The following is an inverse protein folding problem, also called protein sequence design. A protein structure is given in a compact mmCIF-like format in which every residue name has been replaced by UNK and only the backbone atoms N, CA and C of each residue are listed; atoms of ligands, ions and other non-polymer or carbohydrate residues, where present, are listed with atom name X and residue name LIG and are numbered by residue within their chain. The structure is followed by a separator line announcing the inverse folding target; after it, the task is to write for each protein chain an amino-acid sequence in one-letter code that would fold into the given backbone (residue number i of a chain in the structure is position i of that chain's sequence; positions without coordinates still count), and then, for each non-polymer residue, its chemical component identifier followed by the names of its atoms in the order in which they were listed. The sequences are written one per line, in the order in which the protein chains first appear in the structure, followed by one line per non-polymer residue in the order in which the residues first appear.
data_IF_351051708840
#
_entry.id   IF_351051708840
#
_cell.length_a   1.000
_cell.length_b   1.000
_cell.length_c   1.000
_cell.angle_alpha   90.00
_cell.angle_beta   90.00
_cell.angle_gamma   90.00
#
_symmetry.space_group_name_H-M   'P 1'
#
loop_
_entity.id
_entity.type
_entity.pdbx_description
1 polymer ?
#
# COMPACT_ATOMS: atom_id res chain seq x y z
N UNK A 1 10.81 4.79 23.18
CA UNK A 1 12.37 3.67 23.65
C UNK A 1 13.30 4.82 23.87
N UNK A 2 14.26 5.52 23.12
CA UNK A 2 15.23 6.37 23.63
C UNK A 2 15.72 7.01 24.96
N UNK A 3 14.12 7.51 25.51
CA UNK A 3 13.95 8.28 26.37
C UNK A 3 14.05 7.27 27.61
N UNK A 4 13.54 5.97 27.20
CA UNK A 4 13.36 5.22 28.91
C UNK A 4 15.16 4.44 28.69
N UNK A 5 15.34 4.44 27.71
CA UNK A 5 16.97 3.63 27.56
C UNK A 5 18.10 4.93 28.51
N UNK A 6 17.63 6.09 27.98
CA UNK A 6 18.68 6.86 28.84
C UNK A 6 17.91 7.57 30.31
N UNK A 7 16.84 7.33 30.71
CA UNK A 7 16.65 7.21 32.30
C UNK A 7 16.24 5.88 32.84
N UNK A 8 17.03 4.97 32.25
CA UNK A 8 17.83 3.89 32.78
C UNK A 8 16.57 3.02 32.99
N UNK A 9 15.49 3.23 32.39
CA UNK A 9 13.82 2.46 32.69
C UNK A 9 13.80 1.15 31.74
N UNK A 10 13.13 0.25 31.81
CA UNK A 10 12.92 -0.89 31.26
C UNK A 10 11.70 -0.09 29.70
N UNK A 11 12.23 -0.71 28.25
CA UNK A 11 11.13 -0.29 27.18
C UNK A 11 10.07 -1.09 27.30
N UNK A 12 9.59 -0.86 28.38
CA UNK A 12 7.99 -2.07 28.14
C UNK A 12 7.07 -0.57 28.56
N UNK A 13 5.09 -1.36 27.90
CA UNK A 13 4.37 -0.32 27.98
C UNK A 13 3.31 -1.02 28.88
N UNK A 14 2.73 -0.11 30.06
CA UNK A 14 1.68 -0.48 30.37
C UNK A 14 2.15 -1.69 31.84
N UNK A 15 3.24 -1.62 31.85
CA UNK A 15 3.36 -2.94 32.87
C UNK A 15 2.65 -2.67 34.34
N UNK A 16 2.31 -3.67 35.43
CA UNK A 16 2.51 -3.46 36.67
C UNK A 16 3.45 -2.69 37.64
N UNK A 17 4.62 -3.11 37.04
CA UNK A 17 5.96 -2.57 37.61
C UNK A 17 5.68 -1.08 37.51
N UNK A 18 6.16 -0.26 38.61
CA UNK A 18 5.99 0.96 38.81
C UNK A 18 7.59 1.33 37.94
N UNK A 19 8.52 0.77 36.96
CA UNK A 19 8.76 1.70 36.28
C UNK A 19 8.82 1.04 34.85
N UNK A 20 9.01 2.09 33.63
CA UNK A 20 8.43 1.64 32.46
C UNK A 20 7.53 2.75 32.18
N UNK A 21 7.27 3.00 30.55
CA UNK A 21 6.69 3.71 29.83
C UNK A 21 5.29 3.77 30.08
N UNK A 22 4.42 4.18 31.07
CA UNK A 22 3.17 4.16 30.85
C UNK A 22 2.04 4.81 30.23
N UNK A 23 1.40 4.92 29.50
CA UNK A 23 0.69 5.47 28.98
C UNK A 23 -0.40 7.03 30.08
N UNK A 24 -1.22 7.56 29.44
CA UNK A 24 -2.21 8.43 30.29
C UNK A 24 -3.14 7.73 30.73
N UNK A 25 -3.91 6.88 29.70
CA UNK A 25 -4.72 5.64 30.39
C UNK A 25 -4.24 5.01 31.51
N UNK A 26 -3.03 4.38 31.49
CA UNK A 26 -2.13 3.64 32.30
C UNK A 26 -2.76 4.54 33.70
N UNK A 27 -2.33 5.79 33.81
CA UNK A 27 -1.95 6.25 34.84
C UNK A 27 -3.16 7.12 35.57
N UNK A 28 -4.02 7.20 34.55
CA UNK A 28 -5.73 7.46 35.05
C UNK A 28 -6.32 6.10 35.74
N UNK A 29 -5.99 5.07 35.60
CA UNK A 29 -6.65 4.29 36.09
C UNK A 29 -5.88 3.80 37.25
N UNK A 30 -4.05 3.17 37.32
CA UNK A 30 -3.27 2.92 38.57
C UNK A 30 -2.55 4.13 38.82
N UNK A 31 -2.95 5.14 38.56
CA UNK A 31 -2.09 6.39 39.95
C UNK A 31 -2.49 6.22 40.94
N UNK A 32 -2.32 6.73 42.15
CA UNK A 32 -2.48 7.64 43.58
C UNK A 32 -2.66 8.57 43.67
N UNK A 33 -4.34 8.62 44.11
CA UNK A 33 -4.72 9.91 44.03
C UNK A 33 -5.13 10.56 43.23
N UNK A 34 -5.80 9.83 42.05
CA UNK A 34 -5.64 10.17 40.72
C UNK A 34 -6.88 11.04 40.24
N UNK A 35 -6.92 12.25 39.67
CA UNK A 35 -7.75 13.17 39.62
C UNK A 35 -7.56 13.40 37.47
N UNK A 36 -7.65 12.68 36.86
CA UNK A 36 -7.66 12.46 35.27
C UNK A 36 -8.95 11.22 34.95
N UNK A 37 -9.32 11.49 33.94
CA UNK A 37 -10.27 10.99 33.58
C UNK A 37 -9.64 10.25 31.75
N UNK A 38 -8.47 11.03 31.77
CA UNK A 38 -8.01 10.80 30.05
C UNK A 38 -7.66 9.26 30.15
N UNK A 39 -7.70 9.14 28.86
CA UNK A 39 -7.83 7.57 27.93
C UNK A 39 -6.56 7.75 26.71
N UNK A 40 -6.01 8.89 26.77
CA UNK A 40 -5.03 9.14 25.26
C UNK A 40 -3.55 7.89 25.73
N UNK A 41 -2.73 7.31 24.92
CA UNK A 41 -3.31 7.83 23.49
C UNK A 41 -4.38 6.79 22.50
N UNK A 42 -4.51 5.51 23.22
CA UNK A 42 -5.47 4.69 22.89
C UNK A 42 -6.25 5.04 21.29
N UNK A 43 -7.74 6.02 21.77
CA UNK A 43 -8.17 6.16 21.35
C UNK A 43 -7.59 6.42 19.65
N UNK A 44 -6.52 7.68 19.76
CA UNK A 44 -6.13 8.37 18.55
C UNK A 44 -5.07 6.90 17.98
N UNK A 45 -4.85 6.12 17.92
CA UNK A 45 -4.01 5.29 17.82
C UNK A 45 -4.45 4.42 17.29
N UNK A 46 -5.94 3.71 17.74
CA UNK A 46 -6.90 2.60 16.74
C UNK A 46 -7.60 3.28 15.47
N UNK A 47 -7.85 4.85 15.64
CA UNK A 47 -8.33 5.32 14.61
C UNK A 47 -7.87 5.08 13.12
N UNK A 48 -6.03 4.81 13.09
CA UNK A 48 -5.22 4.62 12.51
C UNK A 48 -4.80 3.22 12.48
N UNK A 49 -5.71 2.19 13.10
CA UNK A 49 -4.92 0.87 12.74
C UNK A 49 -4.16 0.26 14.04
N UNK A 50 -3.61 1.20 14.70
CA UNK A 50 -2.56 0.68 15.76
C UNK A 50 -3.44 0.11 16.56
N UNK A 51 -3.80 -0.99 17.27
CA UNK A 51 -4.39 -1.52 18.24
C UNK A 51 -3.53 -1.41 19.67
N UNK A 52 -3.83 -1.20 20.54
CA UNK A 52 -3.29 -1.48 21.82
C UNK A 52 -1.95 -2.98 22.10
N UNK A 53 -2.20 -3.73 21.65
CA UNK A 53 -1.31 -5.25 21.60
C UNK A 53 -0.21 -4.27 20.68
N UNK A 54 -0.47 -4.24 19.40
CA UNK A 54 0.99 -3.82 17.88
C UNK A 54 1.24 -2.28 18.97
N UNK A 55 0.52 -1.17 19.51
CA UNK A 55 1.47 0.01 20.03
C UNK A 55 2.71 -0.86 20.87
N UNK A 56 2.16 -1.52 22.48
CA UNK A 56 2.70 -2.13 23.25
C UNK A 56 4.07 -3.31 22.67
N UNK A 57 3.62 -3.85 21.82
CA UNK A 57 4.28 -4.40 20.72
C UNK A 57 5.44 -3.79 20.17
N UNK A 58 5.46 -2.52 19.51
CA UNK A 58 6.10 -1.65 19.19
C UNK A 58 6.84 -0.73 20.11
N UNK A 59 6.33 -0.84 21.21
CA UNK A 59 7.28 0.24 22.37
C UNK A 59 8.27 -0.98 22.61
N UNK A 60 7.78 -2.34 22.77
CA UNK A 60 8.42 -2.77 23.36
C UNK A 60 10.20 -3.83 22.49
N UNK A 61 9.16 -4.44 21.28
CA UNK A 61 10.41 -4.48 19.84
C UNK A 61 11.53 -3.50 19.09
N UNK A 62 10.05 -2.30 19.03
CA UNK A 62 10.91 -1.39 18.25
C UNK A 62 9.57 -1.91 16.82
N UNK A 63 9.69 -0.30 15.73
CA UNK A 63 8.66 0.03 14.88
C UNK A 63 9.91 -0.33 13.46
N UNK A 64 10.03 -1.39 12.63
CA UNK A 64 10.38 -1.60 11.44
C UNK A 64 9.60 -1.74 10.65
N UNK A 65 9.46 -0.90 9.21
CA UNK A 65 8.68 -0.82 8.33
C UNK A 65 9.60 -1.46 6.82
N UNK A 66 9.49 -2.58 7.19
CA UNK A 66 10.03 -3.16 4.88
C UNK A 66 9.34 -2.03 4.45
N UNK A 67 9.55 -1.34 3.62
CA UNK A 67 9.55 -0.57 2.38
C UNK A 67 9.80 -0.51 1.34
N UNK A 68 8.88 0.26 0.28
CA UNK A 68 9.80 -0.67 -1.50
C UNK A 68 8.72 -1.86 -2.14
N UNK A 69 9.54 -2.34 -2.99
CA UNK A 69 8.95 -3.49 -3.55
C UNK A 69 9.20 -4.57 -2.31
N UNK A 70 8.27 -5.36 -2.60
CA UNK A 70 8.06 -6.23 -1.83
C UNK A 70 8.06 -7.98 -2.55
N UNK A 71 7.81 -8.85 -2.16
CA UNK A 71 7.72 -10.02 -3.07
C UNK A 71 7.45 -10.85 -2.33
N UNK A 72 6.57 -11.78 -2.61
CA UNK A 72 6.36 -13.36 -2.11
C UNK A 72 6.28 -14.32 -3.02
N UNK A 73 5.80 -15.59 -2.69
CA UNK A 73 5.16 -16.79 -3.66
C UNK A 73 3.88 -16.49 -4.69
N UNK A 74 2.85 -15.28 -4.04
CA UNK A 74 1.82 -14.90 -4.83
C UNK A 74 2.16 -14.11 -5.89
N UNK A 75 3.10 -13.11 -5.74
CA UNK A 75 3.59 -11.88 -6.19
C UNK A 75 4.65 -10.77 -5.65
N UNK A 76 4.45 -9.46 -6.78
CA UNK A 76 5.09 -8.31 -5.82
C UNK A 76 3.60 -7.04 -5.39
N UNK A 77 4.27 -6.52 -4.25
CA UNK A 77 3.39 -5.48 -3.56
C UNK A 77 4.32 -4.00 -3.13
N UNK A 78 4.09 -3.15 -3.53
CA UNK A 78 4.81 -2.22 -3.17
C UNK A 78 3.98 -0.87 -1.57
N UNK A 79 5.29 -1.45 -0.79
CA UNK A 79 4.70 -0.10 0.79
C UNK A 79 5.37 0.58 0.46
N UNK A 80 4.46 1.80 1.19
CA UNK A 80 5.12 3.46 1.35
C UNK A 80 5.47 3.33 2.37
N UNK A 81 6.61 4.69 2.60
CA UNK A 81 7.28 5.16 3.82
C UNK A 81 6.12 5.22 5.13
N UNK A 82 4.90 4.77 4.98
CA UNK A 82 4.26 4.70 6.14
C UNK A 82 3.52 3.61 6.50
N UNK A 83 3.80 2.86 5.77
CA UNK A 83 3.62 0.98 5.76
C UNK A 83 2.29 0.85 5.01
N UNK A 84 1.49 1.71 4.41
CA UNK A 84 0.55 1.46 3.56
C UNK A 84 0.86 0.87 2.26
N UNK A 85 -0.01 0.48 1.47
CA UNK A 85 0.72 -0.30 0.02
C UNK A 85 -0.85 -0.72 -0.63
N UNK A 86 -0.86 -0.06 -2.03
CA UNK A 86 -1.95 0.21 -2.87
C UNK A 86 -2.72 -1.37 -2.86
N UNK A 87 -4.24 -0.32 -3.12
CA UNK A 87 -5.40 -1.44 -3.11
C UNK A 87 -6.48 -1.42 -4.35
N UNK A 88 -6.33 -2.27 -4.96
CA UNK A 88 -7.50 -2.26 -6.29
C UNK A 88 -7.52 -0.52 -6.81
N UNK A 89 -6.21 -0.32 -7.21
CA UNK A 89 -5.69 0.88 -7.71
C UNK A 89 -4.80 0.56 -8.35
N UNK A 90 -4.49 1.75 -9.68
CA UNK A 90 -3.47 2.26 -10.57
C UNK A 90 -2.43 3.02 -8.89
N UNK A 91 -1.13 2.75 -9.43
CA UNK A 91 -0.19 3.51 -8.88
C UNK A 91 1.08 3.31 -9.38
N UNK A 92 1.71 5.20 -9.61
CA UNK A 92 2.45 5.35 -10.08
C UNK A 92 4.23 5.28 -9.55
N UNK A 93 4.95 4.09 -9.57
CA UNK A 93 6.17 3.84 -8.76
C UNK A 93 7.24 4.51 -9.48
N UNK A 94 8.13 5.55 -9.27
CA UNK A 94 9.88 5.41 -10.28
C UNK A 94 9.34 6.02 -12.12
N UNK A 95 8.14 6.60 -12.35
CA UNK A 95 7.96 6.70 -13.18
C UNK A 95 6.92 6.14 -14.08
N UNK A 96 6.88 5.08 -13.73
CA UNK A 96 5.71 3.56 -14.28
C UNK A 96 4.58 3.02 -13.65
N UNK A 97 3.75 3.02 -14.68
CA UNK A 97 2.44 2.55 -13.65
C UNK A 97 2.43 1.74 -13.50
N UNK A 98 1.26 1.02 -13.01
CA UNK A 98 1.06 -0.91 -12.31
C UNK A 98 -0.52 -0.52 -11.58
N UNK A 99 -0.66 -1.19 -11.71
CA UNK A 99 -1.87 -2.13 -10.93
C UNK A 99 -2.09 -2.78 -9.77
N UNK A 100 -2.65 -2.59 -8.63
CA UNK A 100 -2.37 -3.52 -7.62
C UNK A 100 -4.03 -4.22 -7.23
N UNK A 101 -4.11 -5.56 -6.98
CA UNK A 101 -5.66 -6.33 -7.27
C UNK A 101 -6.43 -5.61 -5.50
N UNK A 102 -6.90 -5.94 -5.06
CA UNK A 102 -8.23 -6.23 -3.72
C UNK A 102 -6.68 -6.11 -2.82
N UNK A 103 -6.08 -7.37 -2.65
CA UNK A 103 -5.03 -8.13 -1.93
C UNK A 103 -3.90 -7.34 -1.74
N UNK A 104 -3.74 -6.14 -3.08
CA UNK A 104 -2.31 -5.50 -3.13
C UNK A 104 -1.37 -5.99 -3.84
N UNK A 105 -1.59 -6.95 -4.19
CA UNK A 105 -0.75 -7.58 -5.67
C UNK A 105 -0.57 -6.65 -6.73
N UNK A 106 0.46 -6.81 -7.35
CA UNK A 106 0.77 -6.19 -8.76
C UNK A 106 0.12 -6.69 -9.68
N UNK A 107 -0.79 -6.26 -10.45
CA UNK A 107 -1.19 -7.13 -11.75
C UNK A 107 0.17 -7.68 -12.66
N UNK A 108 0.57 -8.76 -13.05
CA UNK A 108 1.46 -8.73 -14.06
C UNK A 108 1.16 -10.17 -15.15
N UNK A 109 1.01 -9.32 -16.41
CA UNK A 109 0.81 -10.47 -17.45
C UNK A 109 -0.76 -10.67 -17.50
N UNK A 110 -1.82 -9.68 -17.27
CA UNK A 110 -2.65 -9.28 -17.11
C UNK A 110 -3.98 -8.24 -17.78
N UNK A 111 -4.67 -8.64 -18.27
CA UNK A 111 -6.34 -7.35 -18.66
C UNK A 111 -6.37 -7.12 -17.18
N UNK A 112 -6.82 -5.77 -17.30
CA UNK A 112 -7.95 -4.98 -16.48
C UNK A 112 -8.65 -3.81 -17.15
N UNK A 113 -9.97 -4.21 -17.11
CA UNK A 113 -11.39 -3.40 -17.22
C UNK A 113 -11.20 -2.13 -15.96
N UNK A 114 -11.10 -0.99 -16.26
CA UNK A 114 -11.03 0.02 -15.35
C UNK A 114 -12.54 0.59 -15.18
N UNK A 115 -12.54 1.82 -14.12
CA UNK A 115 -13.49 2.13 -13.99
C UNK A 115 -13.99 3.43 -14.68
N UNK A 116 -13.30 3.80 -15.69
CA UNK A 116 -13.63 4.36 -16.68
C UNK A 116 -14.13 3.62 -18.26
N UNK A 117 -14.14 2.31 -17.88
CA UNK A 117 -14.77 1.78 -19.06
C UNK A 117 -13.87 1.52 -20.04
N UNK A 118 -12.24 1.86 -19.96
CA UNK A 118 -11.40 1.41 -20.59
C UNK A 118 -10.82 -0.13 -19.98
N UNK A 119 -10.16 -1.01 -21.34
CA UNK A 119 -9.32 -2.01 -20.93
C UNK A 119 -7.80 -1.37 -20.88
N UNK A 120 -6.81 -2.27 -19.90
CA UNK A 120 -5.95 -1.86 -19.42
C UNK A 120 -4.86 -3.02 -19.60
N UNK A 121 -3.75 -2.89 -19.90
CA UNK A 121 -2.98 -4.21 -19.84
C UNK A 121 -1.61 -4.06 -19.44
N UNK A 122 -1.18 -5.07 -18.20
CA UNK A 122 -0.13 -4.78 -17.64
C UNK A 122 1.20 -6.18 -18.05
N UNK A 123 1.96 -5.90 -18.86
CA UNK A 123 3.34 -6.73 -18.83
C UNK A 123 3.72 -7.88 -17.85
N UNK A 124 4.84 -8.57 -17.94
CA UNK A 124 5.32 -9.55 -17.18
C UNK A 124 5.77 -8.48 -16.12
N UNK A 125 6.62 -7.29 -15.94
CA UNK A 125 7.03 -6.63 -14.88
C UNK A 125 6.15 -5.80 -14.45
N UNK A 126 4.40 -5.96 -14.64
CA UNK A 126 3.76 -5.26 -14.37
C UNK A 126 3.55 -3.81 -14.73
N UNK A 127 4.21 -3.30 -15.72
CA UNK A 127 4.39 -1.94 -16.24
C UNK A 127 2.87 -2.23 -17.11
N UNK A 128 2.68 -0.95 -17.09
CA UNK A 128 1.02 -0.31 -17.90
C UNK A 128 1.27 -0.49 -19.11
N UNK A 129 0.97 -1.33 -20.14
CA UNK A 129 1.21 -0.88 -21.82
C UNK A 129 0.54 0.38 -21.93
N UNK A 130 1.55 0.71 -22.73
CA UNK A 130 1.42 1.75 -23.88
C UNK A 130 1.89 1.55 -25.59
N UNK A 131 0.97 2.55 -26.69
CA UNK A 131 1.18 1.96 -28.04
C UNK A 131 1.14 0.55 -27.97
N UNK A 132 1.47 0.21 -29.26
CA UNK A 132 1.61 -1.58 -29.83
C UNK A 132 1.89 -2.56 -29.24
N UNK A 133 1.20 -3.23 -28.61
CA UNK A 133 1.77 -4.84 -28.13
C UNK A 133 1.31 -5.94 -28.96
N UNK A 134 1.74 -7.19 -28.76
CA UNK A 134 1.60 -8.18 -29.11
C UNK A 134 1.14 -8.97 -27.85
N UNK A 135 -0.15 -9.46 -28.19
CA UNK A 135 -0.45 -9.81 -26.50
C UNK A 135 -1.34 -11.52 -27.45
N UNK A 136 -0.82 -12.60 -26.83
CA UNK A 136 -1.62 -13.77 -27.24
C UNK A 136 -1.60 -13.94 -28.85
N UNK A 137 -0.83 -13.35 -29.44
CA UNK A 137 -0.74 -13.65 -31.08
C UNK A 137 -1.40 -12.25 -32.00
N UNK A 138 -2.14 -11.58 -30.97
CA UNK A 138 -3.00 -10.06 -31.29
C UNK A 138 -2.49 -8.84 -31.25
N UNK A 139 -2.68 -8.14 -32.57
CA UNK A 139 -1.96 -6.58 -32.02
C UNK A 139 -3.13 -5.64 -31.50
N UNK A 140 -2.94 -4.92 -30.29
CA UNK A 140 -3.37 -3.92 -29.85
C UNK A 140 -2.68 -3.02 -29.82
N UNK A 141 -3.54 -1.91 -29.41
CA UNK A 141 -2.92 -0.34 -29.70
C UNK A 141 -3.33 0.18 -28.42
N UNK A 142 -2.84 0.57 -27.56
CA UNK A 142 -2.84 1.66 -26.07
C UNK A 142 -2.36 3.28 -26.48
N UNK A 143 -3.11 4.14 -25.87
CA UNK A 143 -2.92 5.26 -25.87
C UNK A 143 -1.95 5.89 -24.93
N UNK A 144 -1.68 6.93 -25.02
CA UNK A 144 -0.26 7.05 -23.55
C UNK A 144 -0.70 7.40 -22.57
N UNK A 145 -2.14 6.84 -21.86
CA UNK A 145 -2.81 6.94 -20.82
C UNK A 145 -2.28 5.55 -20.64
N UNK A 146 -2.52 4.75 -21.21
CA UNK A 146 -2.84 2.88 -21.50
C UNK A 146 -4.03 2.57 -21.73
N UNK A 147 -4.87 3.73 -21.99
CA UNK A 147 -6.31 2.90 -22.53
C UNK A 147 -6.13 2.12 -23.81
N UNK A 148 -6.93 1.18 -23.78
CA UNK A 148 -6.68 0.13 -25.64
C UNK A 148 -7.73 0.82 -26.14
N UNK A 149 -7.39 1.32 -27.38
CA UNK A 149 -7.92 2.18 -28.51
C UNK A 149 -8.52 0.75 -29.36
N UNK A 150 -9.75 0.69 -29.98
CA UNK A 150 -10.23 0.92 -30.72
C UNK A 150 -11.00 1.65 -32.19
N UNK A 151 -11.06 0.60 -33.23
CA UNK A 151 -11.47 1.64 -34.50
C UNK A 151 -10.11 2.15 -35.36
N UNK A 152 -10.16 3.19 -35.72
CA UNK A 152 -9.32 3.57 -36.91
C UNK A 152 -7.83 4.44 -36.07
N UNK A 153 -6.70 3.52 -36.15
CA UNK A 153 -5.56 4.22 -35.37
C UNK A 153 -4.39 4.46 -36.56
N UNK A 154 -4.04 5.74 -36.83
CA UNK A 154 -2.85 6.30 -37.72
C UNK A 154 -1.43 5.88 -36.93
N UNK A 155 -0.53 5.07 -37.43
CA UNK A 155 0.43 4.75 -37.22
C UNK A 155 1.70 4.98 -38.76
N UNK A 156 2.32 6.13 -37.95
CA UNK A 156 3.21 6.23 -39.03
C UNK A 156 2.64 6.67 -40.26
N UNK A 157 2.49 6.76 -41.66
CA UNK A 157 2.17 6.74 -43.07
C UNK A 157 0.94 5.95 -43.29
N UNK A 158 0.71 4.74 -42.25
CA UNK A 158 -0.49 3.72 -42.46
C UNK A 158 -1.39 3.54 -41.38
N UNK A 159 -2.94 3.36 -41.64
CA UNK A 159 -3.93 3.32 -41.08
C UNK A 159 -4.37 1.75 -40.59
N UNK A 160 -4.19 1.58 -39.71
CA UNK A 160 -4.72 0.26 -39.09
C UNK A 160 -6.39 0.34 -37.94
N UNK A 161 -7.23 -1.14 -38.46
CA UNK A 161 -8.26 -1.22 -37.93
C UNK A 161 -8.29 -1.89 -36.70
N UNK A 162 -8.67 -1.45 -35.80
CA UNK A 162 -8.92 -2.48 -34.48
C UNK A 162 -10.55 -2.95 -33.89
N UNK A 163 -10.95 -4.09 -33.91
CA UNK A 163 -12.06 -4.26 -33.94
C UNK A 163 -12.86 -3.83 -32.51
N UNK A 164 -14.22 -3.32 -32.99
CA UNK A 164 -14.90 -2.44 -32.12
C UNK A 164 -15.02 -2.88 -30.84
N UNK A 165 -14.98 -4.61 -30.84
CA UNK A 165 -15.71 -5.24 -29.64
C UNK A 165 -14.65 -5.54 -28.69
N UNK A 166 -13.59 -6.55 -29.54
CA UNK A 166 -11.91 -7.25 -28.86
C UNK A 166 -10.89 -6.32 -28.84
N UNK A 167 -10.87 -5.09 -29.66
CA UNK A 167 -9.92 -4.92 -29.56
C UNK A 167 -8.88 -4.89 -31.26
#
# INVERSE_FOLDING_TARGET
RNLADEAGLPKTLDTGSLAGIKTHEYCTNNQPNNHSDHVDPYPYLAKWGISREQFKYDIENGLTIETGWQKNDTGYWYVHSDGSYPKDKFEKINGTWYYFDSSGYMLADRWRKHTDGNWYWFDNSGEMATGWKKIADKWYYFNEEGAMKTGWVKYKDTWYYLDAKEG
#
